data_IF_871618493865
#
_entry.id   IF_871618493865
#
_cell.length_a   1.000
_cell.length_b   1.000
_cell.length_c   1.000
_cell.angle_alpha   90.00
_cell.angle_beta   90.00
_cell.angle_gamma   90.00
#
_symmetry.space_group_name_H-M   'P 1'
#
loop_
_entity.id
_entity.type
_entity.pdbx_description
1 polymer ?
#
# COMPACT_ATOMS: atom_id res chain seq x y z
N UNK A 1 28.17 48.04 38.28
CA UNK A 1 27.42 46.91 38.59
C UNK A 1 26.64 47.13 37.56
N UNK A 2 26.62 46.19 36.46
CA UNK A 2 25.95 46.20 34.98
C UNK A 2 24.59 45.40 35.22
N UNK A 3 23.77 45.69 34.79
CA UNK A 3 22.54 44.66 35.18
C UNK A 3 22.12 43.71 34.04
N UNK A 4 21.81 42.46 33.97
CA UNK A 4 21.89 41.62 32.86
C UNK A 4 20.92 41.93 32.26
N UNK A 5 21.19 42.14 30.31
CA UNK A 5 20.28 42.15 29.27
C UNK A 5 19.49 40.72 29.45
N UNK A 6 18.48 40.52 29.89
CA UNK A 6 17.84 38.95 29.81
C UNK A 6 16.07 39.48 29.39
N UNK A 7 15.98 40.35 28.65
CA UNK A 7 14.87 40.34 28.10
C UNK A 7 14.78 40.00 26.71
N UNK A 8 16.14 39.55 25.73
CA UNK A 8 15.22 39.62 24.64
C UNK A 8 15.75 38.05 24.20
N UNK A 9 16.27 37.20 24.32
CA UNK A 9 16.24 35.47 24.45
C UNK A 9 15.08 35.01 24.67
N UNK A 10 14.37 35.77 25.86
CA UNK A 10 13.03 35.47 25.95
C UNK A 10 11.75 35.59 25.32
N UNK A 11 12.11 36.50 24.50
CA UNK A 11 10.99 36.74 23.86
C UNK A 11 10.81 35.77 22.13
N UNK A 12 12.24 35.75 22.19
CA UNK A 12 12.71 35.38 20.39
C UNK A 12 12.20 33.41 20.79
N UNK A 13 12.42 33.12 21.82
CA UNK A 13 12.30 31.54 22.42
C UNK A 13 10.45 32.03 21.86
N UNK A 14 10.02 32.74 22.38
CA UNK A 14 8.58 32.78 22.56
C UNK A 14 7.79 32.58 21.13
N UNK A 15 8.15 34.06 20.09
CA UNK A 15 8.09 33.82 19.24
C UNK A 15 8.41 32.58 18.17
N UNK A 16 9.32 31.75 18.15
CA UNK A 16 10.26 30.35 17.90
C UNK A 16 8.86 29.83 17.97
N UNK A 17 8.27 29.63 19.86
CA UNK A 17 7.12 28.56 19.51
C UNK A 17 5.72 28.61 18.96
N UNK A 18 5.47 30.21 19.18
CA UNK A 18 4.68 30.78 18.35
C UNK A 18 4.43 30.25 16.63
N UNK A 19 5.47 30.26 16.43
CA UNK A 19 5.82 30.04 14.63
C UNK A 19 5.28 28.67 14.28
N UNK A 20 6.36 27.68 15.33
CA UNK A 20 6.29 26.53 15.02
C UNK A 20 4.68 25.98 15.88
N UNK A 21 3.99 26.38 16.27
CA UNK A 21 2.90 26.13 16.52
C UNK A 21 1.89 26.20 15.54
N UNK A 22 2.13 27.67 14.74
CA UNK A 22 1.02 27.98 13.35
C UNK A 22 1.02 27.12 12.35
N UNK A 23 2.88 26.75 12.56
CA UNK A 23 3.42 25.64 11.30
C UNK A 23 2.65 24.12 11.46
N UNK A 24 2.90 23.74 12.86
CA UNK A 24 1.88 22.40 13.09
C UNK A 24 0.70 22.10 12.92
N UNK A 25 0.06 23.67 13.54
CA UNK A 25 -1.81 23.50 12.93
C UNK A 25 -2.05 23.93 11.69
N UNK A 26 -1.20 24.71 11.09
CA UNK A 26 -0.98 24.53 9.29
C UNK A 26 -0.76 23.51 8.53
N UNK A 27 0.06 22.59 9.37
CA UNK A 27 0.48 21.08 8.64
C UNK A 27 -0.58 20.27 8.87
N UNK A 28 -1.16 20.04 10.07
CA UNK A 28 -2.25 19.44 10.20
C UNK A 28 -3.81 19.76 9.36
N UNK A 29 -3.61 21.03 9.23
CA UNK A 29 -5.13 21.20 8.59
C UNK A 29 -4.28 20.73 7.18
N UNK A 30 -3.54 20.72 6.48
CA UNK A 30 -3.27 20.72 5.08
C UNK A 30 -3.53 18.99 5.20
N UNK A 31 -2.98 17.83 6.00
CA UNK A 31 -3.43 16.56 5.99
C UNK A 31 -4.49 15.86 6.67
N UNK A 32 -5.60 16.77 6.33
CA UNK A 32 -6.75 16.33 6.76
C UNK A 32 -7.78 16.59 5.33
N UNK A 33 -7.51 15.75 4.12
CA UNK A 33 -8.14 15.98 3.27
C UNK A 33 -10.00 16.02 3.02
N UNK A 34 -10.51 15.45 4.16
CA UNK A 34 -12.11 15.61 4.24
C UNK A 34 -12.65 16.87 4.51
N UNK A 35 -11.81 18.18 5.15
CA UNK A 35 -12.50 19.14 4.96
C UNK A 35 -12.64 20.11 3.91
N UNK A 36 -11.01 20.15 3.10
CA UNK A 36 -11.26 20.90 1.87
C UNK A 36 -11.94 20.59 0.72
N UNK A 37 -12.01 19.08 0.89
CA UNK A 37 -13.21 18.23 -0.19
C UNK A 37 -14.70 19.05 -0.09
N UNK A 38 -15.04 19.09 1.34
CA UNK A 38 -16.10 19.68 1.80
C UNK A 38 -16.36 21.28 1.73
N UNK A 39 -14.89 22.02 1.94
CA UNK A 39 -15.25 23.16 1.64
C UNK A 39 -15.40 23.15 -0.52
N UNK A 40 -14.63 23.05 -0.87
CA UNK A 40 -14.73 22.91 -2.12
C UNK A 40 -16.25 22.48 -2.53
N UNK A 41 -16.99 21.73 -2.07
CA UNK A 41 -18.08 21.63 -2.52
C UNK A 41 -18.96 22.80 -2.53
N UNK A 42 -18.91 23.42 -1.28
CA UNK A 42 -19.94 24.17 -1.19
C UNK A 42 -19.75 25.63 -1.93
N UNK A 43 -18.30 25.68 -2.24
CA UNK A 43 -18.08 26.98 -3.04
C UNK A 43 -18.78 26.97 -4.37
N UNK A 44 -18.38 25.02 -4.76
CA UNK A 44 -19.04 24.83 -6.21
C UNK A 44 -20.28 24.78 -6.43
N UNK A 45 -21.12 24.54 -4.88
CA UNK A 45 -22.27 25.09 -5.00
C UNK A 45 -23.07 26.77 -4.78
N UNK A 46 -22.38 27.13 -4.39
CA UNK A 46 -22.83 28.46 -4.58
C UNK A 46 -22.32 29.70 -5.33
N UNK A 47 -21.05 29.40 -5.98
CA UNK A 47 -20.55 30.23 -7.03
C UNK A 47 -20.48 29.74 -8.70
N UNK A 48 -21.03 28.45 -8.32
CA UNK A 48 -20.87 27.74 -9.61
C UNK A 48 -19.30 27.29 -10.51
N UNK A 49 -18.93 27.58 -9.78
CA UNK A 49 -17.01 26.96 -10.12
C UNK A 49 -17.26 25.57 -9.75
N UNK A 50 -16.03 25.05 -10.42
CA UNK A 50 -15.56 23.97 -10.48
C UNK A 50 -13.88 23.63 -9.53
N UNK A 51 -14.06 23.92 -8.35
CA UNK A 51 -13.03 23.54 -7.21
C UNK A 51 -12.58 22.28 -7.09
N UNK A 52 -11.53 21.04 -7.74
CA UNK A 52 -11.16 20.32 -7.67
C UNK A 52 -10.76 19.46 -6.26
N UNK A 53 -11.18 18.49 -5.65
CA UNK A 53 -11.47 17.68 -4.53
C UNK A 53 -9.50 17.56 -4.51
N UNK A 54 -9.25 17.15 -3.39
CA UNK A 54 -7.98 16.55 -3.11
C UNK A 54 -7.73 15.00 -3.86
N UNK A 55 -6.90 14.79 -4.43
CA UNK A 55 -6.11 13.52 -4.91
C UNK A 55 -6.54 12.46 -4.18
N UNK A 56 -7.91 11.64 -3.79
CA UNK A 56 -7.72 10.36 -3.42
C UNK A 56 -7.17 8.88 -4.15
N UNK A 57 -5.87 8.74 -3.91
CA UNK A 57 -5.35 7.72 -4.38
C UNK A 57 -5.64 6.46 -3.51
N UNK A 58 -6.35 5.52 -4.12
CA UNK A 58 -7.01 4.35 -2.99
C UNK A 58 -5.47 3.49 -3.09
N UNK A 59 -5.49 3.02 -1.76
CA UNK A 59 -4.57 2.15 -1.30
C UNK A 59 -4.84 0.51 -1.86
N UNK A 60 -3.56 -0.33 -2.74
CA UNK A 60 -3.58 -1.40 -2.77
C UNK A 60 -3.13 -2.75 -1.22
N UNK A 61 -4.45 -2.88 -1.13
CA UNK A 61 -4.09 -4.12 -0.21
C UNK A 61 -4.11 -5.28 -0.67
N UNK A 62 -2.94 -5.83 0.21
CA UNK A 62 -2.15 -7.40 0.19
C UNK A 62 -3.66 -8.18 0.64
N UNK A 63 -3.38 -9.55 0.61
CA UNK A 63 -3.96 -10.91 1.30
C UNK A 63 -4.29 -10.46 2.77
N UNK A 64 -2.88 -10.31 3.64
CA UNK A 64 -3.27 -10.08 4.73
C UNK A 64 -4.05 -8.93 5.50
N UNK A 65 -4.16 -7.96 4.65
CA UNK A 65 -5.34 -6.76 5.01
C UNK A 65 -6.23 -6.51 4.33
N UNK A 66 -6.90 -7.72 3.09
CA UNK A 66 -7.27 -7.83 2.39
C UNK A 66 -8.69 -9.11 2.20
N UNK A 67 -7.78 -10.09 2.90
CA UNK A 67 -7.80 -11.66 2.71
C UNK A 67 -7.98 -11.78 1.24
N UNK A 68 -7.98 -13.69 0.79
CA UNK A 68 -7.88 -13.74 -0.62
C UNK A 68 -8.17 -15.40 -0.51
N UNK A 69 -7.16 -16.13 -1.03
CA UNK A 69 -7.36 -17.57 -1.07
C UNK A 69 -5.74 -18.05 -1.20
N UNK A 70 -5.14 -18.45 -0.67
CA UNK A 70 -3.97 -19.52 0.00
C UNK A 70 -4.13 -20.67 -0.64
N UNK A 71 -3.53 -21.51 -1.61
CA UNK A 71 -3.60 -22.88 -1.97
C UNK A 71 -1.69 -23.43 -2.17
N UNK A 72 -1.49 -24.50 -1.69
CA UNK A 72 -0.51 -25.44 -1.84
C UNK A 72 -0.86 -26.45 -2.52
N UNK A 73 -0.51 -26.67 -3.77
CA UNK A 73 -0.75 -27.94 -4.34
C UNK A 73 0.82 -28.74 -4.79
N UNK A 74 0.46 -29.78 -4.06
CA UNK A 74 1.40 -30.99 -4.40
C UNK A 74 2.14 -31.52 -5.85
N UNK A 75 3.25 -31.01 -6.57
CA UNK A 75 3.35 -32.07 -7.51
C UNK A 75 3.63 -33.18 -7.79
N UNK A 76 3.13 -34.58 -8.00
CA UNK A 76 3.61 -35.71 -8.79
C UNK A 76 4.54 -35.70 -9.72
N UNK A 77 6.01 -36.03 -8.80
CA UNK A 77 7.03 -36.10 -10.10
C UNK A 77 7.36 -37.63 -10.44
N UNK A 78 6.91 -38.39 -9.95
CA UNK A 78 6.83 -40.16 -10.09
C UNK A 78 7.43 -40.66 -11.19
N UNK A 79 6.56 -40.10 -12.81
CA UNK A 79 6.63 -39.89 -13.88
C UNK A 79 7.73 -39.41 -14.36
N UNK A 80 8.76 -38.12 -14.00
CA UNK A 80 9.34 -37.01 -14.74
C UNK A 80 11.00 -37.80 -13.94
N UNK A 81 11.59 -37.22 -14.99
CA UNK A 81 13.56 -37.73 -15.28
C UNK A 81 13.57 -36.52 -13.95
N UNK A 82 14.33 -36.72 -13.15
CA UNK A 82 15.22 -36.05 -11.90
C UNK A 82 15.51 -34.78 -12.63
N UNK A 83 16.32 -34.56 -13.80
CA UNK A 83 16.84 -33.29 -14.48
C UNK A 83 16.12 -32.51 -14.94
N UNK A 84 14.72 -33.38 -15.47
CA UNK A 84 13.37 -31.87 -16.20
C UNK A 84 13.04 -31.45 -14.79
N UNK A 85 12.45 -32.31 -13.68
CA UNK A 85 11.86 -32.02 -12.71
C UNK A 85 11.04 -30.43 -12.29
N UNK A 86 12.65 -29.75 -12.14
CA UNK A 86 12.46 -28.37 -12.13
C UNK A 86 11.71 -27.39 -13.12
N UNK A 87 12.37 -27.81 -14.42
CA UNK A 87 11.42 -27.32 -15.64
C UNK A 87 10.12 -27.43 -15.63
N UNK A 88 9.99 -28.50 -15.46
CA UNK A 88 8.71 -28.93 -15.36
C UNK A 88 7.60 -27.96 -14.37
N UNK A 89 8.24 -28.33 -12.88
CA UNK A 89 7.74 -27.41 -12.28
C UNK A 89 7.46 -25.68 -12.77
N UNK A 90 8.47 -25.13 -12.46
CA UNK A 90 8.46 -23.62 -13.46
C UNK A 90 7.50 -23.82 -14.45
N UNK A 91 7.45 -24.75 -15.61
CA UNK A 91 6.28 -24.62 -16.64
C UNK A 91 4.62 -24.90 -16.63
N UNK A 92 4.87 -25.09 -15.05
CA UNK A 92 3.57 -25.15 -13.86
C UNK A 92 3.18 -23.56 -13.50
N UNK A 93 4.25 -23.66 -12.72
CA UNK A 93 4.24 -22.05 -12.14
C UNK A 93 3.88 -21.05 -13.43
N UNK A 94 4.03 -21.23 -14.73
CA UNK A 94 3.61 -19.97 -15.49
C UNK A 94 2.35 -20.22 -16.39
N UNK A 95 2.14 -21.71 -16.65
CA UNK A 95 0.89 -22.14 -16.57
C UNK A 95 -0.43 -21.41 -15.97
N UNK A 96 -0.30 -21.69 -14.27
CA UNK A 96 -1.09 -20.89 -13.81
C UNK A 96 -1.14 -19.57 -13.20
N UNK A 97 0.42 -19.08 -13.29
CA UNK A 97 -0.11 -17.53 -13.34
C UNK A 97 -0.34 -16.86 -14.51
N UNK A 98 -0.15 -17.41 -15.92
CA UNK A 98 -0.94 -16.94 -17.27
C UNK A 98 -2.52 -16.97 -17.09
N UNK A 99 -3.28 -17.92 -16.38
CA UNK A 99 -4.40 -18.46 -16.22
C UNK A 99 -4.45 -17.43 -15.50
N UNK A 100 -4.25 -17.29 -14.24
CA UNK A 100 -4.48 -16.23 -13.10
C UNK A 100 -4.67 -15.15 -13.87
N UNK A 101 -3.59 -14.89 -14.16
CA UNK A 101 -3.74 -13.63 -14.99
C UNK A 101 -4.88 -12.84 -16.04
N UNK A 102 -5.29 -14.20 -16.62
CA UNK A 102 -6.34 -13.78 -17.42
C UNK A 102 -7.71 -13.96 -17.13
N UNK A 103 -7.81 -14.21 -15.54
CA UNK A 103 -9.16 -13.96 -14.92
C UNK A 103 -9.03 -12.47 -14.45
N UNK A 104 -8.38 -11.99 -14.45
CA UNK A 104 -8.18 -10.44 -13.87
C UNK A 104 -7.54 -9.84 -12.59
N UNK A 105 -7.46 -11.40 -12.05
CA UNK A 105 -6.42 -11.19 -10.84
C UNK A 105 -5.57 -10.30 -10.46
N UNK A 106 -5.65 -9.06 -9.55
CA UNK A 106 -4.65 -8.16 -9.42
C UNK A 106 -3.55 -8.85 -8.42
N UNK A 107 -2.58 -8.68 -8.79
CA UNK A 107 -1.67 -8.61 -8.47
C UNK A 107 -1.36 -10.83 -7.66
N UNK A 108 -1.58 -11.50 -8.30
CA UNK A 108 -1.25 -12.95 -8.17
C UNK A 108 -0.18 -13.40 -7.70
N UNK A 109 0.09 -13.73 -6.89
CA UNK A 109 2.21 -14.40 -6.37
C UNK A 109 1.90 -16.45 -6.78
N UNK A 110 2.52 -16.63 -7.42
CA UNK A 110 2.74 -17.64 -8.01
C UNK A 110 4.52 -18.46 -7.85
N UNK A 111 4.75 -19.48 -6.75
CA UNK A 111 5.57 -19.81 -6.19
C UNK A 111 5.80 -21.55 -6.45
N UNK A 112 6.88 -21.54 -6.64
CA UNK A 112 7.52 -22.85 -6.62
C UNK A 112 8.35 -22.93 -5.04
N UNK A 113 8.37 -24.49 -4.60
CA UNK A 113 8.50 -25.03 -3.29
C UNK A 113 8.99 -26.14 -3.49
N UNK A 114 10.44 -25.96 -3.24
CA UNK A 114 10.99 -27.46 -2.95
C UNK A 114 11.17 -27.77 -1.26
N UNK A 115 10.58 -29.45 -0.90
CA UNK A 115 11.04 -29.51 0.45
C UNK A 115 11.31 -31.02 0.47
N UNK A 116 12.32 -31.22 0.58
CA UNK A 116 13.13 -32.44 0.64
C UNK A 116 13.10 -33.09 -1.16
N UNK A 117 12.01 -34.26 -1.02
CA UNK A 117 11.82 -35.19 -2.52
C UNK A 117 10.14 -34.18 -2.82
N UNK A 118 9.69 -33.56 -1.90
CA UNK A 118 8.74 -32.86 -2.47
C UNK A 118 8.43 -31.49 -3.39
N UNK A 119 7.90 -31.70 -4.39
CA UNK A 119 8.03 -30.29 -5.17
C UNK A 119 6.21 -29.55 -4.99
N UNK A 120 6.22 -28.30 -4.87
CA UNK A 120 5.12 -27.41 -4.26
C UNK A 120 5.04 -26.35 -5.28
N UNK A 121 3.71 -26.03 -5.76
CA UNK A 121 3.30 -24.86 -6.02
C UNK A 121 2.36 -24.13 -5.25
N UNK A 122 2.58 -22.96 -4.86
CA UNK A 122 2.20 -22.53 -3.72
C UNK A 122 1.39 -20.90 -4.63
N UNK A 123 0.26 -20.88 -4.46
CA UNK A 123 -0.83 -19.86 -5.10
C UNK A 123 -1.02 -18.71 -4.12
N UNK A 124 -1.02 -17.39 -4.52
CA UNK A 124 -1.52 -16.80 -3.38
C UNK A 124 -2.49 -15.58 -4.22
N UNK A 125 -3.85 -15.65 -3.80
CA UNK A 125 -4.62 -14.93 -4.71
C UNK A 125 -5.44 -13.53 -3.92
N UNK A 126 -4.94 -12.48 -3.64
CA UNK A 126 -5.40 -11.43 -2.64
C UNK A 126 -6.82 -11.03 -3.51
N UNK A 127 -8.04 -11.09 -2.68
CA UNK A 127 -9.42 -10.30 -2.46
C UNK A 127 -10.46 -11.47 -3.56
N UNK A 128 -9.95 -12.71 -3.82
CA UNK A 128 -10.63 -13.79 -4.37
C UNK A 128 -10.83 -14.38 -3.40
N UNK A 129 -12.48 -14.86 -3.09
CA UNK A 129 -12.93 -15.70 -2.01
C UNK A 129 -13.55 -16.69 -2.70
N UNK A 130 -13.33 -18.46 -1.83
CA UNK A 130 -14.39 -19.31 -2.48
C UNK A 130 -15.79 -19.16 -1.51
#
# INVERSE_FOLDING_TARGET
>A
MQKPVTGSKRNYIRVTIAVLIVLFLLAGFLDFPPIWNKAADKINASVAVNIPHYIDVPFRLGLDLRGGTHLVYLADMSQIPEDDREEALEGVRDVIERRVNAFGVAEPLVQTSRVGDTYRVVVELAGISD
#
